data_IF_920032152066
#
_entry.id   IF_920032152066
#
_cell.length_a   1.000
_cell.length_b   1.000
_cell.length_c   1.000
_cell.angle_alpha   90.00
_cell.angle_beta   90.00
_cell.angle_gamma   90.00
#
_symmetry.space_group_name_H-M   'P 1'
#
loop_
_entity.id
_entity.type
_entity.pdbx_description
1 polymer ?
#
# COMPACT_ATOMS: atom_id res chain seq x y z
N UNK A 1 -2.81 -28.56 -12.56
CA UNK A 1 -2.09 -27.14 -12.76
C UNK A 1 -3.44 -26.25 -12.96
N UNK A 2 -2.93 -25.24 -12.05
CA UNK A 2 -3.78 -23.88 -12.11
C UNK A 2 -3.24 -22.55 -12.78
N UNK A 3 -3.90 -21.98 -13.41
CA UNK A 3 -3.03 -20.95 -13.70
C UNK A 3 -3.67 -19.31 -13.44
N UNK A 4 -3.07 -18.11 -12.70
CA UNK A 4 -2.93 -17.06 -12.60
C UNK A 4 -2.37 -16.02 -13.37
N UNK A 5 -2.60 -14.99 -13.52
CA UNK A 5 -1.84 -13.89 -14.05
C UNK A 5 -2.14 -12.48 -12.86
N UNK A 6 -0.88 -12.05 -12.44
CA UNK A 6 -0.77 -11.49 -11.16
C UNK A 6 -1.02 -9.95 -11.97
N UNK A 7 -0.98 -8.94 -11.19
CA UNK A 7 -1.40 -7.51 -12.22
C UNK A 7 -0.29 -7.07 -12.42
N UNK A 8 0.81 -7.38 -12.52
CA UNK A 8 1.69 -6.76 -13.76
C UNK A 8 1.42 -7.40 -15.11
N UNK A 9 0.71 -8.53 -15.16
CA UNK A 9 0.52 -9.21 -16.09
C UNK A 9 1.28 -10.53 -16.18
N UNK A 10 2.41 -10.76 -15.24
CA UNK A 10 2.70 -12.26 -15.07
C UNK A 10 1.96 -13.17 -14.87
N UNK A 11 2.08 -14.63 -15.80
CA UNK A 11 1.31 -15.54 -15.37
C UNK A 11 2.14 -16.79 -14.69
N UNK A 12 1.75 -17.00 -13.66
CA UNK A 12 1.98 -18.16 -12.89
C UNK A 12 1.16 -19.67 -12.74
N UNK A 13 2.01 -20.35 -12.45
CA UNK A 13 1.48 -22.18 -12.84
C UNK A 13 1.69 -22.77 -11.87
N UNK A 14 0.40 -23.28 -10.74
CA UNK A 14 0.57 -24.05 -9.56
C UNK A 14 0.37 -25.06 -10.22
N UNK A 15 0.71 -26.82 -9.35
CA UNK A 15 0.45 -27.50 -9.62
C UNK A 15 -0.62 -28.06 -7.82
N UNK A 16 -0.65 -27.46 -7.07
CA UNK A 16 -0.91 -27.43 -5.90
C UNK A 16 -1.22 -25.87 -4.97
N UNK A 17 -2.20 -25.78 -4.29
CA UNK A 17 -2.30 -24.33 -3.22
C UNK A 17 -1.09 -24.50 -2.90
N UNK A 18 -0.26 -22.82 -2.79
CA UNK A 18 0.89 -22.60 -2.04
C UNK A 18 0.22 -22.71 -0.56
N UNK A 19 1.10 -23.59 0.33
CA UNK A 19 0.89 -23.51 1.99
C UNK A 19 2.35 -22.77 2.42
N UNK A 20 3.18 -22.18 1.66
CA UNK A 20 4.41 -22.06 1.81
C UNK A 20 4.71 -20.22 1.48
N UNK A 21 3.75 -19.30 2.47
CA UNK A 21 4.13 -18.27 2.00
C UNK A 21 5.01 -17.05 2.65
N UNK A 22 5.89 -16.80 2.06
CA UNK A 22 6.91 -15.33 2.39
C UNK A 22 5.74 -14.02 1.78
N UNK A 23 5.55 -13.59 3.07
CA UNK A 23 4.88 -11.66 2.41
C UNK A 23 6.06 -10.63 2.68
N UNK A 24 6.20 -9.62 1.65
CA UNK A 24 7.27 -8.73 1.56
C UNK A 24 6.58 -7.34 2.18
N UNK A 25 5.46 -7.27 1.92
CA UNK A 25 4.44 -6.29 2.10
C UNK A 25 3.52 -6.40 3.42
N UNK A 26 3.46 -4.96 4.21
CA UNK A 26 3.02 -5.08 5.48
C UNK A 26 1.50 -5.30 5.21
N UNK A 27 0.38 -4.46 4.50
CA UNK A 27 -1.02 -4.42 4.77
C UNK A 27 -1.30 -5.91 4.03
N UNK A 28 -0.58 -6.42 2.86
CA UNK A 28 -1.13 -7.87 2.38
C UNK A 28 -0.51 -8.79 3.63
N UNK A 29 0.33 -8.39 4.08
CA UNK A 29 0.60 -9.66 5.01
C UNK A 29 -0.82 -9.44 6.37
N UNK A 30 -1.36 -8.69 6.49
CA UNK A 30 -2.42 -8.40 7.50
C UNK A 30 -3.57 -9.17 6.68
N UNK A 31 -3.75 -9.06 5.08
CA UNK A 31 -4.80 -9.27 4.64
C UNK A 31 -4.57 -10.79 4.63
N UNK A 32 -3.51 -11.60 4.21
CA UNK A 32 -3.61 -12.63 4.09
C UNK A 32 -3.52 -13.91 5.70
N UNK A 33 -3.21 -12.74 7.19
CA UNK A 33 -4.00 -13.53 8.22
C UNK A 33 -5.84 -13.23 8.13
N UNK A 34 -6.12 -12.29 7.73
CA UNK A 34 -7.27 -12.18 7.40
C UNK A 34 -8.63 -13.14 6.39
N UNK A 35 -7.49 -13.96 5.84
CA UNK A 35 -7.90 -14.38 5.03
C UNK A 35 -7.74 -15.86 5.38
N UNK A 36 -7.29 -15.69 6.66
CA UNK A 36 -7.50 -17.28 7.65
C UNK A 36 -5.79 -18.01 6.73
N UNK A 37 -5.02 -17.31 6.90
CA UNK A 37 -3.79 -17.99 6.05
C UNK A 37 -2.59 -17.70 7.25
N UNK A 38 -2.75 -17.83 8.11
CA UNK A 38 -1.55 -17.24 9.32
C UNK A 38 -0.96 -18.96 9.19
N UNK A 39 -1.35 -19.65 9.27
CA UNK A 39 -0.57 -20.97 9.49
C UNK A 39 0.54 -20.98 8.01
N UNK A 40 -0.01 -20.29 6.96
CA UNK A 40 0.80 -20.13 5.73
C UNK A 40 2.30 -19.39 5.65
N UNK A 41 2.22 -18.19 6.33
CA UNK A 41 2.97 -17.58 6.52
C UNK A 41 4.11 -17.88 7.22
N UNK A 42 4.96 -17.99 6.19
CA UNK A 42 6.30 -18.78 6.75
C UNK A 42 7.84 -17.63 7.52
N UNK A 43 7.17 -16.27 6.86
CA UNK A 43 8.23 -15.53 6.66
C UNK A 43 7.75 -13.86 6.58
N UNK A 44 8.06 -12.73 7.08
CA UNK A 44 7.47 -11.49 6.38
C UNK A 44 8.20 -10.20 6.75
N UNK A 45 8.34 -9.49 6.50
CA UNK A 45 9.11 -7.96 6.69
C UNK A 45 9.30 -7.58 8.46
N UNK A 46 10.14 -6.74 8.56
CA UNK A 46 10.35 -6.07 9.41
C UNK A 46 9.62 -4.84 10.18
N UNK A 47 8.34 -5.00 8.93
CA UNK A 47 7.60 -3.54 8.90
C UNK A 47 5.85 -4.13 8.62
N UNK A 48 6.40 -5.50 9.06
CA UNK A 48 4.89 -6.10 8.80
C UNK A 48 4.76 -6.07 10.85
N UNK A 49 4.06 -5.08 11.21
CA UNK A 49 3.31 -5.02 12.64
C UNK A 49 1.91 -5.68 13.33
N UNK A 50 1.63 -5.42 11.80
CA UNK A 50 -0.26 -6.04 12.19
C UNK A 50 -0.08 -7.24 11.32
N UNK A 51 -0.87 -8.31 12.15
CA UNK A 51 -1.43 -8.55 13.52
C UNK A 51 0.21 -8.41 14.39
N UNK A 52 0.23 -8.06 15.66
CA UNK A 52 1.98 -7.72 16.51
C UNK A 52 2.54 -9.50 16.58
N UNK A 53 1.66 -9.81 16.77
CA UNK A 53 2.03 -11.46 17.38
C UNK A 53 2.63 -11.94 16.35
N UNK A 54 2.44 -11.81 14.75
CA UNK A 54 3.36 -12.72 13.47
C UNK A 54 4.89 -12.20 13.86
N UNK A 55 5.25 -10.90 14.44
CA UNK A 55 6.53 -10.35 14.35
C UNK A 55 7.58 -11.56 15.39
N UNK A 56 6.76 -12.03 16.20
CA UNK A 56 7.50 -13.25 17.11
C UNK A 56 7.51 -14.78 16.51
N UNK A 57 6.32 -14.75 15.91
CA UNK A 57 6.40 -16.04 15.39
C UNK A 57 6.77 -16.68 14.17
N UNK A 58 6.84 -15.24 13.15
CA UNK A 58 7.31 -15.80 12.04
C UNK A 58 8.83 -15.46 11.57
N UNK A 59 9.30 -15.82 10.54
CA UNK A 59 10.76 -15.53 10.19
C UNK A 59 10.58 -14.45 9.47
N UNK A 60 11.87 -13.15 10.27
CA UNK A 60 12.15 -12.03 9.93
C UNK A 60 13.53 -12.02 8.50
N UNK A 61 12.85 -11.63 7.43
CA UNK A 61 13.67 -11.94 5.77
C UNK A 61 14.13 -10.26 5.79
N UNK A 62 13.94 -9.56 6.57
CA UNK A 62 14.49 -7.75 6.52
C UNK A 62 13.51 -6.87 6.22
N UNK A 63 13.86 -6.03 5.55
CA UNK A 63 12.46 -4.84 5.14
C UNK A 63 12.33 -4.90 3.78
N UNK A 64 11.05 -3.81 3.18
CA UNK A 64 10.95 -4.36 1.91
C UNK A 64 11.91 -3.80 0.63
N UNK A 65 12.54 -3.39 0.98
CA UNK A 65 14.32 -2.79 -0.29
C UNK A 65 15.22 -3.32 0.16
N UNK A 66 15.39 -4.17 1.92
CA UNK A 66 16.78 -4.85 1.99
C UNK A 66 16.20 -5.70 2.50
N UNK A 67 16.26 -6.78 1.55
CA UNK A 67 15.83 -8.47 1.82
C UNK A 67 17.07 -9.54 1.95
N UNK A 68 16.54 -10.11 3.03
CA UNK A 68 17.84 -11.13 3.21
C UNK A 68 17.41 -12.47 2.50
N UNK A 69 18.36 -12.83 0.98
CA UNK A 69 17.91 -13.58 0.28
C UNK A 69 18.12 -15.10 0.81
N UNK A 70 18.94 -15.37 1.07
CA UNK A 70 19.52 -16.57 1.67
C UNK A 70 18.54 -17.31 3.21
N UNK A 71 17.71 -15.92 4.20
CA UNK A 71 16.75 -16.40 4.57
C UNK A 71 15.66 -16.58 4.05
N UNK A 72 14.92 -15.99 2.82
CA UNK A 72 13.81 -16.44 2.25
C UNK A 72 14.18 -17.66 1.60
N UNK A 73 15.44 -18.15 0.96
CA UNK A 73 15.58 -19.61 0.27
C UNK A 73 15.68 -20.69 1.27
N UNK A 74 15.76 -20.69 2.21
CA UNK A 74 16.45 -21.40 3.77
C UNK A 74 15.05 -21.95 4.07
N UNK A 75 13.83 -20.77 4.38
CA UNK A 75 12.14 -20.90 4.12
C UNK A 75 11.77 -22.07 2.80
N UNK A 76 12.42 -22.11 1.93
CA UNK A 76 11.89 -22.81 1.07
C UNK A 76 10.22 -22.30 0.31
N UNK A 77 9.61 -21.32 0.47
CA UNK A 77 8.21 -20.70 0.41
C UNK A 77 7.53 -21.71 -1.11
N UNK A 78 6.60 -21.63 -1.14
CA UNK A 78 6.28 -21.96 -2.74
C UNK A 78 5.57 -20.78 -3.24
N UNK A 79 5.54 -19.54 -2.53
CA UNK A 79 5.04 -18.24 -3.12
C UNK A 79 5.77 -16.71 -2.11
N UNK A 80 5.87 -15.98 -3.41
CA UNK A 80 6.19 -15.04 -2.48
C UNK A 80 5.43 -13.83 -2.69
N UNK A 81 4.82 -12.81 -1.93
CA UNK A 81 4.20 -11.59 -2.42
C UNK A 81 4.67 -10.59 -2.33
N UNK A 82 4.90 -9.78 -2.87
CA UNK A 82 5.20 -8.13 -3.53
C UNK A 82 4.51 -7.76 -4.24
N UNK A 83 5.16 -6.02 -3.57
CA UNK A 83 4.23 -4.94 -4.48
C UNK A 83 5.33 -4.33 -5.09
N UNK A 84 4.54 -3.39 -6.64
CA UNK A 84 5.35 -2.52 -6.92
C UNK A 84 5.96 -1.63 -6.54
N UNK A 85 5.00 -0.99 -5.80
CA UNK A 85 5.78 0.42 -4.73
C UNK A 85 6.91 -0.19 -3.80
N UNK A 86 6.52 -1.14 -3.15
CA UNK A 86 7.52 -1.75 -1.80
C UNK A 86 8.67 -2.36 -2.51
N UNK A 87 8.88 -3.05 -3.71
CA UNK A 87 9.30 -4.06 -3.90
C UNK A 87 10.64 -3.47 -5.43
N UNK A 88 11.23 -3.13 -5.36
CA UNK A 88 12.14 -2.64 -6.65
C UNK A 88 11.93 -4.35 -7.56
N UNK A 89 12.20 -3.91 -8.80
CA UNK A 89 12.45 -4.66 -10.26
C UNK A 89 13.60 -5.70 -9.61
N UNK A 90 14.48 -5.56 -9.11
CA UNK A 90 15.80 -6.26 -8.68
C UNK A 90 15.35 -7.38 -8.00
N UNK A 91 15.02 -6.75 -7.23
CA UNK A 91 14.39 -7.81 -5.76
C UNK A 91 13.68 -9.08 -6.13
N UNK A 92 12.62 -8.56 -6.89
CA UNK A 92 11.38 -9.17 -7.86
C UNK A 92 12.18 -10.18 -8.40
N UNK A 93 13.03 -9.76 -9.37
CA UNK A 93 13.56 -10.68 -10.28
C UNK A 93 15.15 -12.04 -9.78
N UNK A 94 15.69 -11.25 -8.51
CA UNK A 94 16.28 -12.61 -7.60
C UNK A 94 15.16 -13.25 -7.20
N UNK A 95 14.01 -12.83 -6.79
CA UNK A 95 13.36 -13.59 -5.75
C UNK A 95 12.49 -14.79 -6.70
N UNK A 96 12.17 -14.55 -7.97
CA UNK A 96 12.16 -15.08 -9.03
C UNK A 96 12.70 -16.18 -9.51
N UNK A 97 13.94 -16.34 -9.18
CA UNK A 97 14.59 -17.43 -8.90
C UNK A 97 14.84 -18.66 -7.69
N UNK A 98 13.83 -17.89 -6.80
CA UNK A 98 13.57 -18.94 -6.01
C UNK A 98 12.53 -19.94 -5.89
N UNK A 99 11.19 -18.82 -6.39
CA UNK A 99 9.66 -19.44 -6.37
C UNK A 99 9.16 -18.69 -7.14
N UNK A 100 7.92 -18.70 -7.20
CA UNK A 100 7.10 -17.89 -7.91
C UNK A 100 7.07 -16.42 -7.28
N UNK A 101 7.06 -15.35 -7.83
CA UNK A 101 6.71 -13.99 -7.15
C UNK A 101 5.26 -13.59 -7.64
N UNK A 102 4.34 -13.22 -6.91
CA UNK A 102 3.21 -12.70 -7.28
C UNK A 102 3.11 -11.17 -6.89
N UNK A 103 3.31 -10.34 -7.56
CA UNK A 103 3.35 -9.06 -7.57
C UNK A 103 2.12 -8.09 -7.69
N UNK A 104 1.86 -7.06 -6.48
CA UNK A 104 0.53 -6.73 -6.77
C UNK A 104 0.68 -4.92 -7.38
N UNK A 105 -0.04 -4.28 -7.51
CA UNK A 105 -0.12 -3.20 -8.06
C UNK A 105 -1.32 -2.45 -7.47
N UNK A 106 -1.38 -2.02 -6.56
CA UNK A 106 -2.95 -1.17 -6.02
C UNK A 106 -2.80 0.18 -6.14
N UNK A 107 -3.81 0.83 -7.36
CA UNK A 107 -3.61 2.00 -7.46
C UNK A 107 -5.08 2.91 -7.12
N UNK A 108 -6.06 1.74 -6.90
CA UNK A 108 -7.38 2.32 -7.11
C UNK A 108 -7.82 1.00 -6.18
N UNK A 109 -9.16 1.42 -5.69
CA UNK A 109 -10.03 0.86 -5.09
C UNK A 109 -10.02 -0.16 -5.55
N UNK A 110 -10.74 -0.56 -6.54
CA UNK A 110 -11.05 -1.88 -7.73
C UNK A 110 -9.80 -2.93 -7.82
N UNK A 111 -8.53 -2.08 -7.72
CA UNK A 111 -7.17 -3.04 -7.72
C UNK A 111 -7.70 -4.08 -6.34
N UNK A 112 -7.73 -3.08 -5.41
CA UNK A 112 -7.40 -3.75 -4.06
C UNK A 112 -8.46 -4.94 -4.12
N UNK A 113 -10.08 -4.44 -4.62
CA UNK A 113 -10.86 -6.17 -4.56
C UNK A 113 -10.51 -6.74 -5.31
N UNK A 114 -9.68 -7.12 -6.60
CA UNK A 114 -9.00 -7.66 -7.54
C UNK A 114 -8.07 -8.26 -6.49
N UNK A 115 -7.14 -7.66 -5.74
CA UNK A 115 -6.33 -8.57 -5.25
C UNK A 115 -6.62 -9.62 -4.20
N UNK A 116 -8.04 -8.92 -3.53
CA UNK A 116 -8.77 -10.05 -2.62
C UNK A 116 -8.89 -11.16 -3.35
N UNK A 117 -9.78 -10.94 -4.34
CA UNK A 117 -10.29 -12.27 -5.27
C UNK A 117 -9.12 -13.11 -5.24
N UNK A 118 -7.93 -12.34 -6.35
CA UNK A 118 -6.96 -13.59 -6.46
C UNK A 118 -6.43 -14.25 -5.55
N UNK A 119 -6.24 -13.36 -4.33
CA UNK A 119 -5.68 -14.64 -3.17
C UNK A 119 -6.67 -15.62 -2.84
N UNK A 120 -7.88 -15.23 -2.87
CA UNK A 120 -9.18 -15.92 -2.54
C UNK A 120 -8.52 -17.41 -3.78
N UNK A 121 -8.49 -16.74 -5.37
CA UNK A 121 -8.41 -18.14 -5.91
C UNK A 121 -7.43 -18.60 -5.43
N UNK A 122 -5.85 -18.22 -5.25
CA UNK A 122 -4.90 -18.71 -5.42
C UNK A 122 -4.44 -19.84 -4.42
N UNK A 123 -5.40 -19.21 -2.87
CA UNK A 123 -5.23 -19.59 -1.61
C UNK A 123 -6.08 -20.70 -1.73
N UNK A 124 -7.40 -20.50 -2.01
CA UNK A 124 -8.23 -21.76 -2.17
C UNK A 124 -8.95 -20.84 -0.97
N UNK A 125 -9.62 -19.79 -0.62
CA UNK A 125 -10.07 -19.49 0.10
C UNK A 125 -11.28 -18.51 -0.15
N UNK A 126 -11.89 -19.01 -0.80
CA UNK A 126 -12.89 -18.17 -2.00
C UNK A 126 -13.98 -17.29 -0.61
N UNK A 127 -14.67 -18.33 -0.09
CA UNK A 127 -15.34 -17.83 1.03
C UNK A 127 -14.97 -16.91 1.93
N UNK A 128 -14.38 -16.97 2.65
CA UNK A 128 -13.95 -15.75 3.25
C UNK A 128 -13.35 -14.03 2.37
N UNK A 129 -12.75 -14.86 1.47
CA UNK A 129 -12.05 -13.49 0.43
C UNK A 129 -13.54 -12.53 -0.29
N UNK A 130 -14.85 -13.37 -0.47
CA UNK A 130 -15.97 -12.94 -0.73
C UNK A 130 -16.55 -11.93 0.65
N UNK A 131 -16.31 -12.59 1.46
CA UNK A 131 -16.85 -11.91 2.97
C UNK A 131 -16.39 -10.37 3.11
N UNK A 132 -14.63 -10.60 2.64
CA UNK A 132 -14.20 -9.25 2.68
C UNK A 132 -14.22 -8.65 1.66
N UNK A 133 -14.76 -8.62 0.47
CA UNK A 133 -14.95 -8.47 -0.87
C UNK A 133 -16.45 -7.03 -0.54
N UNK A 134 -17.53 -8.01 0.39
CA UNK A 134 -18.70 -7.83 0.31
C UNK A 134 -18.45 -6.52 1.62
N UNK A 135 -18.22 -6.66 2.60
CA UNK A 135 -17.51 -5.81 4.02
C UNK A 135 -16.91 -4.52 3.18
N UNK A 136 -15.58 -4.68 1.94
CA UNK A 136 -15.21 -3.32 1.71
C UNK A 136 -16.22 -2.59 0.72
N UNK A 137 -17.31 -3.37 -0.06
CA UNK A 137 -18.10 -2.26 -1.23
C UNK A 137 -19.55 -2.13 -0.22
N UNK A 138 -19.67 -2.27 1.20
CA UNK A 138 -21.36 -1.73 1.64
C UNK A 138 -20.24 -0.58 2.12
N UNK A 139 -19.09 -0.77 3.09
CA UNK A 139 -18.62 0.36 3.32
C UNK A 139 -18.40 1.24 2.68
N UNK A 140 -17.90 1.21 1.51
CA UNK A 140 -17.78 2.39 0.03
C UNK A 140 -19.06 2.84 -0.24
N UNK A 141 -20.19 2.15 -0.22
CA UNK A 141 -21.35 2.81 -0.71
C UNK A 141 -22.07 3.70 0.61
N UNK A 142 -21.51 3.04 1.48
CA UNK A 142 -22.54 3.99 3.26
C UNK A 142 -21.48 4.96 2.87
N UNK A 143 -19.99 5.06 2.63
CA UNK A 143 -19.46 6.01 2.87
C UNK A 143 -19.40 7.31 1.31
N UNK A 144 -19.71 6.69 0.23
CA UNK A 144 -19.95 7.43 -0.66
C UNK A 144 -21.24 8.68 -0.52
N UNK A 145 -22.29 7.42 0.05
CA UNK A 145 -23.55 7.93 0.40
C UNK A 145 -23.44 9.71 1.12
N UNK A 146 -22.55 9.05 2.46
CA UNK A 146 -22.21 10.28 3.15
C UNK A 146 -21.74 11.29 2.43
N UNK A 147 -20.94 11.32 1.65
CA UNK A 147 -19.69 12.00 1.01
C UNK A 147 -20.33 12.95 0.16
N UNK A 148 -21.07 12.51 -0.43
CA UNK A 148 -21.96 12.46 -1.89
C UNK A 148 -22.05 14.50 -1.71
N UNK A 149 -22.67 15.44 -0.55
CA UNK A 149 -22.70 16.03 -0.49
C UNK A 149 -22.11 17.25 0.04
N UNK A 150 -20.58 16.79 0.38
CA UNK A 150 -20.17 17.56 0.73
C UNK A 150 -18.87 18.54 0.12
N UNK A 151 -18.25 19.77 0.18
CA UNK A 151 -17.84 20.56 -1.09
C UNK A 151 -15.99 19.79 -1.15
N UNK A 152 -15.69 19.88 -2.29
CA UNK A 152 -14.17 19.67 -2.45
C UNK A 152 -13.57 20.69 -1.60
N UNK A 153 -12.21 19.89 -1.50
CA UNK A 153 -11.13 20.94 -0.69
C UNK A 153 -9.77 20.36 -1.54
N UNK A 154 -9.42 21.61 -1.56
CA UNK A 154 -7.77 21.27 -2.73
C UNK A 154 -6.83 21.01 -1.54
N UNK A 155 -6.32 19.98 -1.73
CA UNK A 155 -5.35 19.45 -0.77
C UNK A 155 -3.90 18.85 -1.22
N UNK A 156 -3.15 19.28 -0.38
CA UNK A 156 -1.74 18.56 -0.99
C UNK A 156 -0.95 17.19 0.50
N UNK A 157 -1.22 16.22 -0.27
CA UNK A 157 -0.37 15.29 0.96
C UNK A 157 1.18 15.12 1.07
N UNK A 158 1.37 15.44 1.79
CA UNK A 158 3.29 15.10 2.15
C UNK A 158 3.53 13.45 2.59
N UNK A 159 4.47 12.78 2.23
CA UNK A 159 5.15 11.84 2.37
C UNK A 159 6.46 12.01 2.79
N UNK A 160 7.22 13.15 2.62
CA UNK A 160 8.63 12.96 2.69
C UNK A 160 8.95 14.55 2.88
N UNK A 161 10.19 14.93 3.72
CA UNK A 161 10.80 15.64 3.81
C UNK A 161 12.75 15.63 4.20
N UNK A 162 13.03 16.95 3.00
CA UNK A 162 14.47 16.99 2.68
C UNK A 162 14.65 16.04 1.65
N UNK A 163 14.54 16.24 0.09
CA UNK A 163 13.62 17.36 0.04
C UNK A 163 12.15 17.13 0.34
N UNK A 164 11.05 17.52 0.45
CA UNK A 164 9.90 17.33 0.31
C UNK A 164 9.07 16.59 -0.62
N UNK A 165 8.49 15.58 -1.10
CA UNK A 165 7.83 14.86 -1.65
C UNK A 165 5.97 14.93 -1.31
N UNK A 166 5.31 14.80 -2.36
CA UNK A 166 3.72 14.87 -2.36
C UNK A 166 3.36 13.46 -2.69
N UNK A 167 2.28 12.97 -2.72
CA UNK A 167 1.40 12.25 -3.49
C UNK A 167 0.98 13.22 -4.56
N UNK A 168 1.06 12.92 -5.97
CA UNK A 168 0.53 12.67 -7.07
C UNK A 168 -0.60 11.65 -8.01
N UNK A 169 -0.26 12.18 -9.05
CA UNK A 169 -1.46 10.56 -9.37
C UNK A 169 -0.73 9.49 -9.76
N UNK A 170 -1.78 8.30 -10.00
CA UNK A 170 -1.34 6.95 -10.23
C UNK A 170 -0.81 6.21 -8.77
N UNK A 171 -1.29 6.89 -7.24
CA UNK A 171 -1.13 6.23 -6.29
C UNK A 171 -2.67 6.37 -5.84
N UNK A 172 -2.27 5.22 -4.76
CA UNK A 172 -3.46 4.79 -3.85
C UNK A 172 -3.81 6.00 -2.67
N UNK A 173 -3.24 6.36 -2.07
CA UNK A 173 -3.48 8.14 -1.72
C UNK A 173 -4.05 9.06 -2.61
N UNK A 174 -4.01 8.99 -3.90
CA UNK A 174 -4.89 9.86 -4.69
C UNK A 174 -5.88 9.76 -4.81
N UNK A 175 -6.20 8.05 -4.75
CA UNK A 175 -7.35 7.91 -5.11
C UNK A 175 -8.38 7.56 -3.88
N UNK A 176 -7.41 7.44 -2.20
CA UNK A 176 -8.10 7.53 -1.37
C UNK A 176 -8.54 9.47 -0.95
N UNK A 177 -7.66 10.46 -1.69
CA UNK A 177 -7.79 11.88 -1.89
C UNK A 177 -9.21 11.59 -2.16
N UNK A 178 -9.29 11.54 -3.74
CA UNK A 178 -10.80 11.60 -5.04
C UNK A 178 -11.40 10.90 -3.88
N UNK A 179 -11.72 9.68 -2.92
CA UNK A 179 -13.08 9.36 -2.58
C UNK A 179 -13.60 10.42 -1.36
N UNK A 180 -12.52 11.12 -0.71
CA UNK A 180 -12.67 12.03 0.24
C UNK A 180 -13.05 13.18 -0.09
N UNK A 181 -13.24 13.47 -1.75
CA UNK A 181 -13.54 14.72 -2.21
C UNK A 181 -12.48 15.51 -1.87
N UNK A 182 -11.21 15.11 -1.55
CA UNK A 182 -9.78 16.35 -2.02
C UNK A 182 -9.55 16.31 -3.16
N UNK A 183 -9.77 17.35 -3.38
CA UNK A 183 -9.00 17.54 -5.09
C UNK A 183 -7.51 17.81 -4.69
N UNK A 184 -6.41 16.62 -5.10
CA UNK A 184 -5.15 16.38 -4.74
C UNK A 184 -4.93 17.79 -6.27
N UNK A 185 -4.07 18.97 -5.65
CA UNK A 185 -3.25 19.56 -6.24
C UNK A 185 -2.12 18.74 -7.45
N UNK A 186 -1.99 18.11 -6.29
CA UNK A 186 -0.73 17.54 -7.22
C UNK A 186 -0.93 16.87 -8.64
N UNK A 187 -2.51 16.49 -8.84
CA UNK A 187 -2.78 15.35 -9.60
C UNK A 187 -2.03 15.26 -11.10
N UNK A 188 -1.85 16.24 -11.22
CA UNK A 188 -0.69 16.83 -12.75
C UNK A 188 0.65 16.14 -12.64
N UNK A 189 1.34 15.70 -11.66
CA UNK A 189 2.42 14.91 -11.78
C UNK A 189 2.22 13.49 -11.24
N UNK A 190 3.39 12.44 -11.83
CA UNK A 190 3.00 11.41 -11.69
C UNK A 190 3.74 10.73 -10.28
N UNK A 191 2.94 10.27 -9.48
CA UNK A 191 3.66 8.55 -8.51
C UNK A 191 4.02 10.16 -7.27
N UNK A 192 4.85 10.09 -6.99
CA UNK A 192 5.67 10.72 -5.85
C UNK A 192 6.51 12.03 -6.19
N UNK A 193 6.59 12.97 -6.49
CA UNK A 193 7.47 13.95 -6.63
C UNK A 193 8.19 14.48 -5.96
N UNK A 194 9.56 15.05 -5.96
CA UNK A 194 10.02 16.74 -5.26
C UNK A 194 8.88 17.55 -5.27
N UNK A 195 8.94 18.40 -4.73
CA UNK A 195 8.33 19.71 -5.01
C UNK A 195 9.64 20.54 -5.09
N UNK A 196 9.44 21.36 -6.53
CA UNK A 196 10.10 22.21 -7.47
C UNK A 196 9.92 23.45 -6.97
N UNK A 197 10.57 24.80 -6.93
CA UNK A 197 10.23 26.33 -6.69
C UNK A 197 8.71 26.53 -7.64
N UNK A 198 8.82 25.92 -8.89
CA UNK A 198 7.46 26.02 -9.98
C UNK A 198 6.41 25.66 -9.22
N UNK A 199 6.59 24.96 -8.57
CA UNK A 199 4.73 24.11 -7.75
C UNK A 199 4.61 24.97 -6.68
N UNK A 200 5.51 26.03 -6.27
CA UNK A 200 4.88 26.83 -5.05
C UNK A 200 3.82 27.95 -5.45
N UNK A 201 3.51 28.19 -6.60
CA UNK A 201 2.57 29.41 -6.56
C UNK A 201 1.08 27.79 -6.67
N UNK A 202 1.28 26.84 -7.15
CA UNK A 202 0.00 26.06 -7.28
C UNK A 202 -0.23 25.40 -6.00
N UNK A 203 0.67 25.04 -5.04
CA UNK A 203 0.73 24.64 -3.92
C UNK A 203 -0.03 25.66 -2.76
N UNK A 204 0.20 26.95 -3.17
CA UNK A 204 -0.62 28.08 -2.53
C UNK A 204 -1.72 28.06 -2.70
N UNK A 205 -2.43 26.90 -3.55
CA UNK A 205 -3.87 27.14 -4.05
C UNK A 205 -4.51 26.04 -2.74
N UNK A 206 -3.96 25.40 -2.04
CA UNK A 206 -4.14 24.28 -0.68
C UNK A 206 -4.81 24.93 0.29
N UNK A 207 -5.93 24.44 0.61
CA UNK A 207 -6.62 24.52 1.36
C UNK A 207 -6.51 23.79 2.83
N UNK A 208 -6.17 22.93 2.47
CA UNK A 208 -5.88 21.86 3.54
C UNK A 208 -4.34 20.92 2.96
N UNK A 209 -3.52 20.89 3.95
CA UNK A 209 -2.18 20.14 3.86
C UNK A 209 -2.38 19.17 4.64
N UNK A 210 -1.89 17.53 4.13
CA UNK A 210 -1.90 16.11 5.19
C UNK A 210 -0.46 16.23 5.61
N UNK A 211 0.07 15.83 6.33
CA UNK A 211 1.23 15.45 6.69
C UNK A 211 1.81 13.94 7.16
N UNK A 212 1.65 13.16 6.57
CA UNK A 212 1.99 11.56 6.51
C UNK A 212 2.70 11.42 7.94
N UNK A 213 2.36 10.31 9.16
CA UNK A 213 3.30 9.87 9.78
C UNK A 213 4.36 8.44 8.77
N UNK A 214 4.26 8.29 8.06
CA UNK A 214 4.68 7.65 7.18
C UNK A 214 4.97 8.11 5.64
N UNK A 215 6.40 7.47 5.05
CA UNK A 215 7.63 6.66 5.32
C UNK A 215 8.22 8.03 6.34
N UNK A 216 7.98 9.64 5.76
CA UNK A 216 8.56 9.98 7.16
C UNK A 216 8.09 10.58 7.89
N UNK A 217 8.26 10.22 9.50
CA UNK A 217 7.06 10.83 10.42
C UNK A 217 6.96 12.22 10.75
N UNK A 218 6.64 12.65 10.05
CA UNK A 218 5.68 14.12 10.00
C UNK A 218 6.04 14.25 11.51
N UNK A 219 5.79 15.50 12.32
CA UNK A 219 5.80 16.10 13.89
C UNK A 219 5.06 17.56 13.72
N UNK A 220 4.54 17.40 15.11
CA UNK A 220 4.40 18.83 15.15
C UNK A 220 5.00 20.32 14.99
N UNK A 221 5.93 19.86 15.11
CA UNK A 221 7.31 20.70 14.78
C UNK A 221 7.52 21.03 12.82
N UNK A 222 7.11 20.30 12.08
CA UNK A 222 6.78 20.40 10.70
C UNK A 222 5.51 20.83 10.62
N UNK A 223 4.35 20.80 11.37
CA UNK A 223 2.90 22.01 11.39
C UNK A 223 3.61 22.78 11.35
N UNK A 224 4.36 23.41 12.46
CA UNK A 224 4.72 24.36 12.49
C UNK A 224 5.38 25.35 11.20
N UNK A 225 6.59 24.83 11.15
CA UNK A 225 7.55 24.85 9.71
C UNK A 225 6.61 25.48 8.69
N UNK A 226 5.91 24.43 7.87
CA UNK A 226 4.97 24.20 6.93
C UNK A 226 3.80 25.24 7.18
N UNK A 227 3.57 25.52 8.65
CA UNK A 227 2.26 26.78 8.46
C UNK A 227 2.62 28.14 7.96
N UNK A 228 4.32 28.41 8.23
CA UNK A 228 4.56 29.82 7.99
C UNK A 228 4.79 29.82 6.37
N UNK A 229 5.05 28.61 5.56
CA UNK A 229 5.01 28.65 4.10
C UNK A 229 3.45 28.91 3.35
N UNK A 230 2.55 27.88 4.27
CA UNK A 230 1.09 28.00 3.87
C UNK A 230 0.15 28.52 4.84
N UNK A 231 0.18 29.78 5.08
CA UNK A 231 -0.93 30.26 6.45
C UNK A 231 -1.84 30.40 6.19
N UNK A 232 -2.21 30.21 4.73
CA UNK A 232 -4.08 30.04 4.21
C UNK A 232 -4.72 28.71 4.28
N UNK A 233 -3.43 27.52 4.53
CA UNK A 233 -3.82 26.21 4.94
C UNK A 233 -4.17 25.93 5.87
N UNK A 234 -4.89 24.62 6.25
CA UNK A 234 -5.08 23.90 7.55
C UNK A 234 -4.15 22.83 7.33
N UNK A 235 -3.38 22.35 8.43
CA UNK A 235 -2.65 21.74 8.37
C UNK A 235 -2.77 20.37 8.98
N UNK A 236 -2.80 19.10 8.96
CA UNK A 236 -2.98 18.32 9.46
C UNK A 236 -1.80 16.75 9.81
N UNK A 237 -1.17 16.54 10.65
CA UNK A 237 -0.75 15.30 11.04
C UNK A 237 -1.61 13.96 10.28
N UNK A 238 -1.78 13.20 9.98
CA UNK A 238 -2.73 12.16 9.77
C UNK A 238 -1.45 10.90 9.33
N UNK A 239 -2.69 9.86 9.64
CA UNK A 239 -1.84 8.45 10.18
C UNK A 239 -1.31 7.42 8.79
N UNK A 240 -0.42 7.88 8.74
CA UNK A 240 0.16 7.13 7.10
C UNK A 240 -0.49 5.53 6.89
N UNK A 241 -0.61 5.11 7.63
CA UNK A 241 -1.06 3.76 7.36
C UNK A 241 -2.65 3.17 7.04
N UNK A 242 -3.33 4.51 7.42
CA UNK A 242 -4.77 4.49 6.79
C UNK A 242 -4.55 5.19 4.97
N UNK A 243 -3.54 5.41 4.37
CA UNK A 243 -3.08 5.68 3.19
C UNK A 243 -2.38 4.56 2.51
N UNK A 244 -2.23 3.53 2.98
CA UNK A 244 -1.47 2.25 2.38
C UNK A 244 -1.88 0.89 1.66
#
# INVERSE_FOLDING_TARGET
MKQFTDQLGTTHTFENTPKRIVSLVPSQTELLFDLGLEENIIGITKFCVHPTHLRSEKAMVGGTKNIKFDKIKALQPDIIICNKEENTKEIVAQLSQICPVWVTNIVSVEDNLQMITDFGNIFNCHDIAQIWIQKLTDALAHFNKFISDKSQIKTTYFIWKNPYMVAGNATFINELLQLNRFENIMQTKQRYPEIEDTDMVLLQKSSLILLSSEPYPFIEQDVQEISLVFPNAKIILVDGEMFS
#
